data_IF_722619936979
#
_entry.id   IF_722619936979
#
_cell.length_a   1.000
_cell.length_b   1.000
_cell.length_c   1.000
_cell.angle_alpha   90.00
_cell.angle_beta   90.00
_cell.angle_gamma   90.00
#
_symmetry.space_group_name_H-M   'P 1'
#
loop_
_entity.id
_entity.type
_entity.pdbx_description
1 polymer ?
#
# COMPACT_ATOMS: atom_id res chain seq x y z
N UNK A 1 9.96 -0.64 21.00
CA UNK A 1 9.64 -0.99 19.14
C UNK A 1 7.91 -1.27 18.80
N UNK A 2 7.24 -0.26 18.28
CA UNK A 2 6.33 -0.78 17.79
C UNK A 2 6.73 -1.52 16.63
N UNK A 3 6.60 -2.97 15.70
CA UNK A 3 6.98 -3.08 14.79
C UNK A 3 5.69 -2.73 13.99
N UNK A 4 5.79 -1.66 13.13
CA UNK A 4 5.09 -1.56 11.78
C UNK A 4 5.12 -2.20 11.38
N UNK A 5 4.30 -3.12 10.79
CA UNK A 5 4.41 -4.03 9.40
C UNK A 5 4.34 -3.62 8.51
N UNK A 6 4.00 -2.20 8.21
CA UNK A 6 3.88 -1.30 6.49
C UNK A 6 3.66 0.49 6.70
N UNK A 7 4.68 0.68 6.26
CA UNK A 7 5.02 1.90 6.00
C UNK A 7 3.25 2.98 6.41
N UNK A 8 3.75 4.31 5.76
CA UNK A 8 2.39 5.11 5.48
C UNK A 8 1.36 4.40 4.80
N UNK A 9 0.23 4.37 4.57
CA UNK A 9 -1.39 3.83 3.51
C UNK A 9 -1.94 4.94 3.70
N UNK A 10 -1.97 5.49 2.12
CA UNK A 10 -3.49 6.66 1.75
C UNK A 10 -4.24 5.42 1.02
N UNK A 11 -5.54 6.05 1.55
CA UNK A 11 -7.01 5.73 1.12
C UNK A 11 -7.61 6.39 0.07
N UNK A 12 -8.39 6.36 -0.87
CA UNK A 12 -9.28 7.37 -1.44
C UNK A 12 -10.73 6.17 -1.67
N UNK A 13 -11.59 6.75 -0.95
CA UNK A 13 -13.15 6.28 -0.67
C UNK A 13 -13.94 6.10 -1.99
N UNK A 14 -13.79 7.28 -2.98
CA UNK A 14 -14.01 7.47 -3.91
C UNK A 14 -13.56 6.59 -5.74
N UNK A 15 -12.68 6.05 -5.45
CA UNK A 15 -11.84 5.80 -6.35
C UNK A 15 -11.54 3.78 -5.61
N UNK A 16 -12.19 3.46 -4.53
CA UNK A 16 -12.13 2.41 -3.78
C UNK A 16 -10.13 1.95 -3.96
N UNK A 17 -9.29 2.83 -3.61
CA UNK A 17 -7.92 2.41 -3.94
C UNK A 17 -7.19 2.62 -2.90
N UNK A 18 -6.18 2.16 -2.53
CA UNK A 18 -5.44 1.93 -1.71
C UNK A 18 -3.66 2.07 -2.07
N UNK A 19 -2.19 3.17 -1.39
CA UNK A 19 -1.27 3.13 -1.96
C UNK A 19 -0.79 2.92 -0.71
N UNK A 20 0.27 2.07 -1.08
CA UNK A 20 1.47 1.82 -0.21
C UNK A 20 2.83 2.80 -0.66
N UNK A 21 3.14 3.40 0.60
CA UNK A 21 4.46 4.16 0.04
C UNK A 21 5.44 3.04 -0.05
N UNK A 22 6.47 3.44 -1.08
CA UNK A 22 7.88 2.71 -0.96
C UNK A 22 8.85 3.05 -1.31
N UNK A 23 10.49 2.85 -0.83
CA UNK A 23 11.67 3.56 -0.91
C UNK A 23 11.79 3.66 -2.31
N UNK A 24 12.15 4.99 -2.93
CA UNK A 24 12.64 5.29 -4.11
C UNK A 24 13.62 4.43 -4.17
N UNK A 25 13.40 3.48 -5.46
CA UNK A 25 14.85 2.79 -6.27
C UNK A 25 14.69 1.49 -5.55
N UNK A 26 14.07 1.11 -5.16
CA UNK A 26 13.70 -0.42 -4.50
C UNK A 26 13.31 -1.28 -5.56
N UNK A 27 13.72 -1.97 -5.18
CA UNK A 27 13.14 -3.03 -6.51
C UNK A 27 11.85 -3.05 -6.08
N UNK A 28 11.15 -3.90 -7.42
CA UNK A 28 9.37 -3.96 -7.15
C UNK A 28 8.82 -5.34 -7.90
N UNK A 29 9.77 -6.47 -8.35
CA UNK A 29 9.75 -7.23 -9.04
C UNK A 29 8.98 -8.55 -8.31
N UNK A 30 9.11 -8.24 -7.13
CA UNK A 30 7.64 -9.38 -6.33
C UNK A 30 6.62 -8.58 -6.34
N UNK A 31 6.16 -7.53 -6.78
CA UNK A 31 4.96 -7.45 -6.74
C UNK A 31 4.35 -6.92 -8.30
N UNK A 32 5.15 -7.97 -9.25
CA UNK A 32 4.49 -7.72 -10.81
C UNK A 32 3.49 -9.01 -10.68
N UNK A 33 3.34 -10.30 -9.57
CA UNK A 33 2.69 -11.59 -9.54
C UNK A 33 1.68 -11.03 -8.62
N UNK A 34 1.00 -9.59 -7.94
CA UNK A 34 0.04 -9.71 -6.78
C UNK A 34 -0.36 -8.73 -7.62
N UNK A 35 -0.90 -8.65 -8.60
CA UNK A 35 -2.18 -7.55 -9.04
C UNK A 35 -2.17 -6.30 -9.02
N UNK A 36 -1.10 -5.78 -8.66
CA UNK A 36 -1.49 -4.51 -7.89
C UNK A 36 0.06 -3.67 -9.30
N UNK A 37 -0.63 -2.04 -9.19
CA UNK A 37 0.07 -1.32 -10.08
C UNK A 37 0.96 -0.03 -9.42
N UNK A 38 2.38 -0.19 -9.52
CA UNK A 38 3.18 0.11 -9.65
C UNK A 38 3.48 1.49 -10.14
N UNK A 39 3.65 2.36 -9.32
CA UNK A 39 3.46 4.08 -9.84
C UNK A 39 5.32 4.05 -10.15
N UNK A 40 5.36 5.05 -11.16
CA UNK A 40 7.06 5.02 -11.94
C UNK A 40 7.99 6.23 -10.31
N UNK A 41 8.70 6.43 -10.20
CA UNK A 41 9.25 7.53 -9.33
C UNK A 41 9.16 8.60 -10.38
N UNK A 42 8.70 9.82 -8.99
CA UNK A 42 8.36 11.17 -9.38
C UNK A 42 6.53 10.84 -10.10
N UNK A 43 6.35 10.50 -9.57
CA UNK A 43 4.44 10.28 -9.73
C UNK A 43 4.15 11.41 -8.74
N UNK A 44 3.29 11.79 -9.05
CA UNK A 44 2.71 12.51 -7.55
C UNK A 44 1.00 11.94 -7.21
N UNK A 45 1.37 12.29 -5.67
CA UNK A 45 0.25 11.34 -4.94
C UNK A 45 -0.23 12.52 -4.37
N UNK A 46 -1.60 13.14 -4.23
CA UNK A 46 -2.27 14.07 -3.41
C UNK A 46 -2.34 13.21 -1.77
N UNK A 47 -1.54 13.97 -0.94
CA UNK A 47 -1.44 13.28 0.53
C UNK A 47 -2.00 14.27 1.52
N UNK A 48 -3.00 14.01 2.36
CA UNK A 48 -4.08 14.77 3.21
C UNK A 48 -3.03 14.97 4.21
N UNK A 49 -3.27 16.09 4.92
CA UNK A 49 -2.52 16.19 6.31
C UNK A 49 -2.47 15.33 6.99
N UNK A 50 -1.37 14.90 8.26
CA UNK A 50 -1.52 13.94 9.08
C UNK A 50 -2.69 13.53 9.91
N UNK A 51 -3.01 15.00 10.37
CA UNK A 51 -3.91 15.30 11.06
C UNK A 51 -5.85 15.15 11.12
N UNK A 52 -5.66 15.42 9.51
CA UNK A 52 -7.46 15.18 8.96
C UNK A 52 -7.43 14.64 7.88
N UNK A 53 -8.19 14.20 7.41
CA UNK A 53 -9.14 14.09 5.36
C UNK A 53 -9.18 14.88 5.07
N UNK A 54 -8.79 14.67 3.66
CA UNK A 54 -9.59 16.08 2.90
C UNK A 54 -9.82 15.32 1.57
N UNK A 55 -11.78 15.35 2.03
CA UNK A 55 -12.38 14.52 0.38
C UNK A 55 -12.40 13.58 1.03
N UNK A 56 -11.96 12.77 0.02
CA UNK A 56 -12.42 10.88 0.32
C UNK A 56 -10.83 10.21 0.29
N UNK A 57 -9.78 11.39 0.48
CA UNK A 57 -8.23 11.07 0.76
C UNK A 57 -8.13 11.10 2.60
N UNK A 58 -7.79 9.74 2.93
CA UNK A 58 -7.56 9.09 4.26
C UNK A 58 -6.02 8.73 4.56
N UNK A 59 -5.55 9.05 5.52
CA UNK A 59 -4.52 7.63 6.03
C UNK A 59 -5.56 6.42 6.51
N UNK A 60 -4.88 5.19 5.75
CA UNK A 60 -5.22 4.30 7.17
C UNK A 60 -3.97 3.79 7.72
N UNK A 61 -2.83 3.90 7.79
CA UNK A 61 -1.48 4.37 8.21
C UNK A 61 -1.09 5.49 8.71
N UNK A 62 -1.17 6.16 9.63
CA UNK A 62 -0.75 7.37 9.30
C UNK A 62 0.72 7.42 9.40
N UNK A 63 1.44 8.54 8.67
CA UNK A 63 2.95 9.01 8.61
C UNK A 63 3.15 9.43 10.08
N UNK A 64 4.40 8.45 10.48
CA UNK A 64 4.86 8.91 11.94
C UNK A 64 5.94 9.70 11.84
N UNK A 65 6.42 10.32 10.71
CA UNK A 65 7.33 11.27 10.46
C UNK A 65 9.22 10.17 10.78
N UNK A 66 9.16 9.15 11.21
CA UNK A 66 10.10 8.57 10.86
C UNK A 66 11.18 8.02 9.45
N UNK A 67 10.27 8.11 8.36
CA UNK A 67 10.56 8.34 7.26
C UNK A 67 10.48 6.47 6.52
N UNK A 68 9.85 5.82 7.86
CA UNK A 68 9.75 4.24 7.60
C UNK A 68 9.04 4.15 6.23
N UNK A 69 9.03 3.39 5.17
CA UNK A 69 8.19 2.84 4.02
C UNK A 69 8.40 1.47 4.24
N UNK A 70 6.75 1.11 3.00
CA UNK A 70 6.87 -0.31 3.26
C UNK A 70 7.94 -1.14 2.14
N UNK A 71 8.24 -2.70 3.09
CA UNK A 71 8.84 -3.31 2.26
C UNK A 71 8.46 -3.65 1.02
N UNK A 72 8.83 -3.89 -0.19
CA UNK A 72 7.96 -4.29 -1.44
C UNK A 72 7.88 -5.92 -1.11
N UNK A 73 8.92 -6.78 -0.41
CA UNK A 73 8.93 -7.77 -0.29
C UNK A 73 7.99 -8.47 0.85
N UNK A 74 7.88 -7.46 2.18
CA UNK A 74 6.61 -7.59 3.33
C UNK A 74 4.98 -7.41 2.04
N UNK A 75 5.12 -6.54 1.13
CA UNK A 75 4.20 -6.23 1.25
C UNK A 75 3.59 -7.04 -0.01
N UNK A 76 4.12 -7.74 -1.03
CA UNK A 76 4.25 -9.08 -1.77
C UNK A 76 3.42 -10.01 -1.15
N UNK A 77 4.37 -10.77 -0.12
CA UNK A 77 3.69 -11.84 0.95
C UNK A 77 2.60 -11.77 1.37
N UNK A 78 2.36 -10.44 1.75
CA UNK A 78 1.13 -9.87 2.29
C UNK A 78 -0.32 -9.88 1.28
N UNK A 79 -0.03 -9.35 0.17
CA UNK A 79 -0.93 -9.79 -1.09
C UNK A 79 -1.00 -10.85 -1.54
N UNK A 80 -0.25 -11.86 -1.62
CA UNK A 80 -0.24 -12.88 -2.22
C UNK A 80 -1.01 -13.89 -1.40
N UNK A 81 -0.93 -13.97 0.03
CA UNK A 81 -1.97 -15.05 1.32
C UNK A 81 -3.09 -14.44 1.09
N UNK A 82 -3.51 -13.52 0.12
CA UNK A 82 -4.87 -12.81 0.47
C UNK A 82 -5.66 -13.68 -0.82
N UNK A 83 -5.14 -14.33 -1.24
CA UNK A 83 -5.30 -15.43 -2.84
C UNK A 83 -6.51 -16.43 -2.01
N UNK A 84 -6.83 -16.61 -0.72
CA UNK A 84 -7.55 -17.59 -0.76
C UNK A 84 -9.00 -17.11 -0.81
N UNK A 85 -9.54 -17.08 -2.00
CA UNK A 85 -11.20 -17.86 -2.61
C UNK A 85 -10.96 -17.80 -3.86
N UNK A 86 -10.62 -19.04 -4.74
CA UNK A 86 -11.61 -19.76 -5.23
C UNK A 86 -11.39 -21.27 -5.16
N UNK A 87 -11.99 -21.74 -4.06
CA UNK A 87 -12.33 -22.72 -3.94
C UNK A 87 -13.68 -22.90 -4.90
N UNK A 88 -13.71 -23.29 -6.22
CA UNK A 88 -14.58 -23.78 -6.78
C UNK A 88 -15.21 -24.97 -6.00
N UNK A 89 -16.65 -24.63 -5.82
CA UNK A 89 -17.75 -25.32 -5.56
C UNK A 89 -17.93 -26.47 -6.74
N UNK A 90 -18.30 -27.74 -6.44
CA UNK A 90 -19.34 -28.65 -6.68
C UNK A 90 -19.01 -29.24 -8.49
N UNK A 91 -18.60 -30.38 -8.72
CA UNK A 91 -19.19 -31.27 -9.24
C UNK A 91 -18.78 -32.78 -8.38
#
# INVERSE_FOLDING_TARGET
>A
MHLHPSGPVLACLDTRRAWWLLPAGAAVDELDDVGVTVRPAGWELLCPPVTNSVGSLWWLSIPDGTGYLTNPTVLAAALASTDLRSEGGSE
#
